data_IF_714825951988
#
_entry.id   IF_714825951988
#
_cell.length_a   1.000
_cell.length_b   1.000
_cell.length_c   1.000
_cell.angle_alpha   90.00
_cell.angle_beta   90.00
_cell.angle_gamma   90.00
#
_symmetry.space_group_name_H-M   'P 1'
#
loop_
_entity.id
_entity.type
_entity.pdbx_description
1 polymer ?
#
# COMPACT_ATOMS: atom_id res chain seq x y z
N UNK A 1 14.49 -5.50 2.00
CA UNK A 1 15.23 -4.40 0.44
C UNK A 1 15.98 -3.81 0.86
N UNK A 2 16.23 -2.78 1.57
CA UNK A 2 17.29 -1.67 2.18
C UNK A 2 18.89 -2.87 2.43
N UNK A 3 18.78 -4.03 2.77
CA UNK A 3 19.28 -4.44 3.17
C UNK A 3 20.15 -5.62 1.82
N UNK A 4 19.23 -5.41 1.03
CA UNK A 4 19.55 -6.12 -0.23
C UNK A 4 20.28 -5.42 -1.71
N UNK A 5 19.51 -4.11 -1.51
CA UNK A 5 20.47 -2.43 -1.96
C UNK A 5 21.76 -2.67 -1.37
N UNK A 6 21.71 -2.51 0.25
CA UNK A 6 23.47 -2.57 0.35
C UNK A 6 24.06 -3.40 0.12
N UNK A 7 23.48 -4.68 -0.32
CA UNK A 7 24.57 -5.79 -0.60
C UNK A 7 24.99 -6.17 -1.89
N UNK A 8 24.15 -5.47 -2.72
CA UNK A 8 24.30 -5.59 -4.28
C UNK A 8 25.39 -4.71 -4.41
N UNK A 9 26.89 -5.36 -5.13
CA UNK A 9 28.18 -4.58 -5.90
C UNK A 9 27.97 -3.78 -6.93
N UNK A 10 27.69 -2.97 -6.70
CA UNK A 10 27.71 -1.86 -7.70
C UNK A 10 29.00 -1.79 -8.70
N UNK A 11 28.60 -1.80 -9.97
CA UNK A 11 30.12 -1.48 -11.14
C UNK A 11 30.72 -0.15 -10.67
N UNK A 12 32.06 0.39 -10.95
CA UNK A 12 32.94 1.28 -10.51
C UNK A 12 31.95 2.33 -10.83
N UNK A 13 31.15 3.00 -12.20
CA UNK A 13 30.91 4.02 -12.40
C UNK A 13 29.01 4.28 -12.18
N UNK A 14 28.85 3.48 -11.27
CA UNK A 14 27.60 3.34 -10.90
C UNK A 14 27.16 3.51 -9.19
N UNK A 15 28.65 3.70 -8.45
CA UNK A 15 28.90 3.41 -6.99
C UNK A 15 28.48 5.22 -6.66
N UNK A 16 29.81 5.82 -7.78
CA UNK A 16 29.67 7.02 -7.26
C UNK A 16 27.98 7.51 -7.43
N UNK A 17 27.35 7.60 -8.37
CA UNK A 17 25.95 7.81 -8.34
C UNK A 17 24.92 7.50 -7.27
N UNK A 18 25.43 6.02 -6.56
CA UNK A 18 24.98 5.48 -5.65
C UNK A 18 24.92 6.17 -4.31
N UNK A 19 26.49 6.90 -4.17
CA UNK A 19 26.70 7.70 -3.09
C UNK A 19 26.34 8.54 -3.16
N UNK A 20 25.89 9.53 -4.26
CA UNK A 20 25.72 10.78 -4.30
C UNK A 20 24.30 10.84 -4.09
N UNK A 21 23.50 10.04 -4.41
CA UNK A 21 21.69 9.65 -4.36
C UNK A 21 21.56 9.48 -2.44
N UNK A 22 22.83 8.75 -2.02
CA UNK A 22 22.74 8.88 -0.12
C UNK A 22 22.49 9.88 0.35
N UNK A 23 24.11 10.37 -0.22
CA UNK A 23 24.19 12.11 0.57
C UNK A 23 23.01 12.98 0.61
N UNK A 24 22.58 12.97 -0.99
CA UNK A 24 21.61 13.68 -1.44
C UNK A 24 20.24 13.82 -0.39
N UNK A 25 20.41 12.34 -0.12
CA UNK A 25 19.02 11.74 1.15
C UNK A 25 19.17 11.73 2.39
N UNK A 26 20.10 12.08 2.93
CA UNK A 26 20.63 11.81 4.52
C UNK A 26 22.08 12.56 4.99
N UNK A 27 22.52 13.14 3.87
CA UNK A 27 23.53 13.38 3.93
C UNK A 27 23.98 14.86 4.58
N UNK A 28 24.67 15.31 5.67
CA UNK A 28 24.99 16.83 6.29
C UNK A 28 26.70 16.88 5.74
N UNK A 29 26.47 18.26 4.71
CA UNK A 29 27.55 18.74 5.02
C UNK A 29 28.14 19.89 6.06
N UNK A 30 29.41 19.71 6.37
CA UNK A 30 30.01 21.15 7.05
C UNK A 30 31.53 21.35 6.41
N UNK A 31 32.15 21.93 7.12
CA UNK A 31 33.73 22.60 6.33
C UNK A 31 34.58 21.75 6.14
N UNK A 32 33.97 20.18 7.01
CA UNK A 32 35.75 19.13 7.19
C UNK A 32 35.08 18.20 6.38
N UNK A 33 33.63 17.95 6.09
CA UNK A 33 33.32 16.71 5.48
C UNK A 33 31.74 16.30 5.50
N UNK A 34 31.08 14.88 5.30
CA UNK A 34 29.97 14.88 5.73
C UNK A 34 29.64 13.87 6.36
N UNK A 35 28.35 13.65 7.09
CA UNK A 35 28.07 12.68 8.60
C UNK A 35 26.57 12.45 7.41
N UNK A 36 26.36 11.12 7.18
CA UNK A 36 25.15 10.61 7.06
C UNK A 36 24.86 9.77 8.08
N UNK A 37 23.62 9.65 8.38
CA UNK A 37 23.18 9.12 9.28
C UNK A 37 21.49 8.33 9.47
N UNK A 38 21.56 6.64 9.49
CA UNK A 38 20.50 5.58 9.18
C UNK A 38 20.61 5.03 10.10
N UNK A 39 19.32 4.43 10.23
CA UNK A 39 18.53 3.49 10.96
C UNK A 39 19.31 1.93 11.02
N UNK A 40 20.03 1.87 9.35
CA UNK A 40 20.25 0.45 9.19
C UNK A 40 22.32 0.43 8.93
N UNK A 41 22.37 -0.61 10.07
CA UNK A 41 23.77 -0.81 9.98
C UNK A 41 24.16 -1.64 8.52
N UNK A 42 23.11 -1.97 7.54
CA UNK A 42 23.87 -2.26 6.67
C UNK A 42 23.84 -1.26 5.21
N UNK A 43 23.53 -0.30 5.43
CA UNK A 43 23.46 1.24 4.32
C UNK A 43 24.58 1.70 5.11
N UNK A 44 24.77 1.76 6.51
CA UNK A 44 25.85 2.61 6.72
C UNK A 44 27.05 2.29 6.60
N UNK A 45 27.50 0.22 6.62
CA UNK A 45 28.34 -0.20 6.02
C UNK A 45 28.78 -0.23 4.18
N UNK A 46 27.48 0.44 4.06
CA UNK A 46 27.68 0.30 2.01
C UNK A 46 28.11 1.78 1.77
N UNK A 47 27.79 2.85 2.91
CA UNK A 47 28.23 4.02 2.43
C UNK A 47 29.52 3.74 2.56
N UNK A 48 30.14 3.30 4.08
CA UNK A 48 31.93 3.20 4.21
C UNK A 48 32.16 2.44 3.28
N UNK A 49 31.94 1.47 2.43
CA UNK A 49 32.94 0.91 1.52
C UNK A 49 31.96 1.82 0.34
N UNK A 50 31.68 2.42 -0.09
CA UNK A 50 31.30 2.97 -1.87
C UNK A 50 32.38 4.42 -1.19
N UNK A 51 32.59 4.99 -0.04
CA UNK A 51 33.75 6.07 0.08
C UNK A 51 34.81 5.46 -0.35
N UNK A 52 35.20 4.41 0.56
CA UNK A 52 36.64 3.59 -0.03
C UNK A 52 36.89 3.63 -1.16
N UNK A 53 36.01 2.58 -2.00
CA UNK A 53 35.90 1.91 -3.42
C UNK A 53 35.81 3.10 -4.57
N UNK A 54 35.13 3.68 -4.37
CA UNK A 54 35.01 5.43 -5.62
C UNK A 54 35.90 6.45 -5.10
N UNK A 55 36.12 6.84 -4.53
CA UNK A 55 37.46 7.67 -3.91
C UNK A 55 38.85 7.93 -2.51
N UNK A 56 38.91 6.56 -2.64
CA UNK A 56 39.90 5.72 -1.94
C UNK A 56 39.59 6.63 0.05
N UNK A 57 38.57 7.22 0.10
CA UNK A 57 38.15 7.95 1.59
C UNK A 57 38.05 6.81 2.75
N UNK A 58 38.78 6.82 3.56
CA UNK A 58 38.19 6.48 4.71
C UNK A 58 37.24 7.19 5.47
N UNK A 59 36.23 6.45 5.79
CA UNK A 59 34.92 6.79 7.04
C UNK A 59 35.09 5.90 7.97
N UNK A 60 34.40 6.94 9.12
CA UNK A 60 34.36 6.66 10.61
C UNK A 60 33.01 6.19 10.77
N UNK A 61 32.76 4.96 11.30
CA UNK A 61 31.39 4.18 11.68
C UNK A 61 31.29 4.39 13.03
N UNK A 62 29.98 4.95 13.64
CA UNK A 62 29.65 5.29 15.13
C UNK A 62 28.52 4.85 15.33
N UNK A 63 28.06 3.93 16.07
CA UNK A 63 26.62 4.33 16.70
C UNK A 63 26.38 5.29 17.27
N UNK A 64 24.81 5.57 17.10
CA UNK A 64 24.41 6.80 18.03
C UNK A 64 23.51 6.10 18.95
N UNK A 65 23.35 6.94 20.27
CA UNK A 65 22.54 6.40 21.24
C UNK A 65 21.61 6.24 20.40
N UNK A 66 20.96 5.27 21.14
CA UNK A 66 19.03 4.95 21.09
C UNK A 66 18.02 6.31 20.84
N UNK A 67 17.23 5.94 20.11
CA UNK A 67 16.14 7.24 20.48
C UNK A 67 15.10 7.01 21.23
N UNK A 68 14.05 7.96 21.83
CA UNK A 68 13.45 7.25 23.28
C UNK A 68 12.62 6.23 23.19
N UNK A 69 12.42 5.04 21.56
CA UNK A 69 11.61 4.12 21.32
C UNK A 69 12.50 2.95 21.14
N UNK A 70 14.27 3.22 21.81
CA UNK A 70 15.26 2.39 21.92
C UNK A 70 15.66 1.82 20.59
N UNK A 71 15.96 2.80 19.30
CA UNK A 71 15.98 2.09 17.98
C UNK A 71 17.48 2.92 17.45
N UNK A 72 18.68 2.02 17.48
CA UNK A 72 19.59 2.16 17.43
C UNK A 72 19.89 2.64 15.74
N UNK A 73 20.71 4.07 15.73
CA UNK A 73 21.17 4.74 14.55
C UNK A 73 22.75 4.44 14.39
N UNK A 74 23.24 5.27 13.45
CA UNK A 74 24.41 5.15 12.75
C UNK A 74 24.76 6.51 12.10
N UNK A 75 26.21 6.95 12.84
CA UNK A 75 26.43 7.73 12.00
C UNK A 75 27.88 7.48 11.00
N UNK A 76 27.78 7.54 9.58
CA UNK A 76 29.10 7.75 9.20
C UNK A 76 29.80 9.09 8.24
N UNK A 77 30.82 9.24 9.50
CA UNK A 77 31.72 10.46 9.33
C UNK A 77 32.57 10.10 8.28
N UNK A 78 32.82 11.09 7.02
CA UNK A 78 33.79 11.57 6.09
C UNK A 78 33.97 12.53 5.87
N UNK A 79 35.57 12.58 6.08
CA UNK A 79 36.50 14.24 6.69
C UNK A 79 37.49 13.98 5.73
N UNK A 80 37.72 15.29 5.89
CA UNK A 80 39.48 16.06 5.30
C UNK A 80 39.54 16.35 4.03
N UNK A 81 40.74 16.47 3.31
CA UNK A 81 40.91 16.76 1.82
C UNK A 81 40.40 15.93 0.68
N UNK A 82 40.21 14.60 0.88
CA UNK A 82 39.66 14.00 -0.22
C UNK A 82 38.06 13.90 -0.05
N UNK A 83 37.60 14.14 1.09
CA UNK A 83 36.15 13.92 1.31
C UNK A 83 35.35 15.33 0.70
N UNK A 84 36.13 16.68 0.62
CA UNK A 84 35.96 17.50 0.16
C UNK A 84 36.30 17.78 -1.08
N UNK A 85 37.29 17.58 -1.90
CA UNK A 85 37.62 17.02 -3.34
C UNK A 85 36.08 16.48 -3.79
N UNK A 86 35.73 15.46 -2.92
CA UNK A 86 35.27 14.28 -3.50
C UNK A 86 33.44 15.27 -3.64
N UNK A 87 33.33 15.84 -2.94
CA UNK A 87 31.84 16.60 -3.02
C UNK A 87 31.35 16.99 -4.32
N UNK A 88 32.70 17.68 -5.11
CA UNK A 88 32.34 18.43 -6.40
C UNK A 88 32.17 17.18 -7.38
N UNK A 89 33.05 16.21 -7.19
CA UNK A 89 32.28 14.93 -8.63
C UNK A 89 30.61 14.22 -7.55
N UNK A 90 30.27 13.85 -6.27
CA UNK A 90 29.27 14.14 -6.28
C UNK A 90 28.56 14.67 -6.81
N UNK A 91 28.81 16.12 -6.72
CA UNK A 91 27.38 17.08 -7.65
C UNK A 91 27.34 16.71 -8.66
N UNK A 92 28.50 16.09 -9.37
CA UNK A 92 28.40 16.22 -10.69
C UNK A 92 27.81 14.67 -10.89
N UNK A 93 27.75 13.55 -10.39
CA UNK A 93 26.83 12.36 -10.30
C UNK A 93 25.59 13.02 -10.27
N UNK A 94 25.00 14.41 -9.64
CA UNK A 94 23.49 14.76 -9.93
C UNK A 94 22.90 14.65 -11.18
N UNK A 95 23.76 14.51 -11.98
CA UNK A 95 23.87 14.68 -13.56
C UNK A 95 23.83 13.42 -14.03
N UNK A 96 23.39 12.31 -13.48
CA UNK A 96 23.09 10.90 -14.12
C UNK A 96 22.25 10.57 -15.54
N UNK A 97 23.33 10.64 -16.76
CA UNK A 97 22.96 10.66 -18.36
C UNK A 97 22.62 9.21 -18.37
N UNK A 98 23.43 8.35 -18.35
CA UNK A 98 22.39 6.78 -18.70
C UNK A 98 21.42 6.15 -17.84
N UNK A 99 21.27 5.33 -18.19
CA UNK A 99 20.43 4.08 -17.68
C UNK A 99 20.97 4.00 -16.33
N UNK A 100 22.03 3.40 -16.32
CA UNK A 100 22.73 2.95 -15.15
C UNK A 100 22.98 3.82 -13.88
N UNK A 101 23.78 4.96 -14.41
CA UNK A 101 23.88 6.19 -13.70
C UNK A 101 22.49 6.43 -12.76
N UNK A 102 21.34 6.57 -13.29
CA UNK A 102 19.85 7.33 -13.30
C UNK A 102 19.77 6.01 -12.01
N UNK A 103 19.43 4.60 -12.23
CA UNK A 103 19.56 3.62 -11.36
C UNK A 103 20.24 3.53 -10.35
N UNK A 104 21.41 3.78 -10.46
CA UNK A 104 22.70 4.34 -9.17
C UNK A 104 21.88 4.98 -8.47
N UNK A 105 21.68 6.39 -8.48
CA UNK A 105 21.28 7.50 -8.05
C UNK A 105 20.24 7.27 -6.95
N UNK A 106 19.26 6.29 -7.86
CA UNK A 106 17.57 6.08 -7.34
C UNK A 106 18.28 4.77 -5.99
N UNK A 107 18.95 3.80 -6.06
CA UNK A 107 19.67 3.11 -5.49
C UNK A 107 19.91 3.79 -4.10
N UNK A 108 20.72 5.01 -4.40
CA UNK A 108 21.50 5.73 -2.90
C UNK A 108 20.29 6.30 -2.42
N UNK A 109 19.46 7.26 -3.41
CA UNK A 109 18.16 7.71 -2.86
C UNK A 109 16.82 6.86 -2.41
N UNK A 110 16.92 5.62 -2.71
CA UNK A 110 15.80 5.20 -1.69
C UNK A 110 16.75 4.48 -0.62
N UNK A 111 17.92 3.99 -0.10
CA UNK A 111 18.15 3.73 0.57
C UNK A 111 18.06 4.81 2.07
N UNK A 112 18.58 5.80 1.62
CA UNK A 112 17.86 7.20 2.20
C UNK A 112 17.05 7.67 2.84
N UNK A 113 16.12 7.80 1.71
CA UNK A 113 15.16 8.33 1.88
C UNK A 113 13.75 7.80 0.74
N UNK A 114 13.88 6.85 0.82
CA UNK A 114 12.93 5.68 0.17
C UNK A 114 11.86 5.00 1.06
N UNK A 115 10.69 4.52 0.79
CA UNK A 115 9.65 4.19 1.74
C UNK A 115 9.10 2.90 0.36
N UNK A 116 8.32 2.00 0.89
CA UNK A 116 7.67 0.59 -0.02
C UNK A 116 6.98 0.23 1.05
N UNK A 117 5.63 0.06 0.52
CA UNK A 117 4.37 -1.01 1.55
C UNK A 117 4.66 -1.58 1.28
N UNK A 118 4.17 -3.13 1.88
CA UNK A 118 4.01 -4.65 1.58
C UNK A 118 3.02 -4.59 1.03
N UNK A 119 3.10 -5.35 -0.01
CA UNK A 119 1.77 -5.74 -0.56
C UNK A 119 0.63 -6.49 0.01
N UNK A 120 -0.79 -6.97 -0.28
CA UNK A 120 -1.64 -6.85 0.81
C UNK A 120 -1.71 -6.16 1.75
N UNK A 121 -0.68 -5.69 2.25
CA UNK A 121 -1.87 -4.52 3.80
C UNK A 121 -2.69 -3.54 3.18
N UNK A 122 -3.01 -2.84 4.37
CA UNK A 122 -4.14 -1.95 4.56
C UNK A 122 -3.96 -0.57 3.63
N UNK A 123 -2.13 0.04 3.28
CA UNK A 123 -2.13 0.85 2.53
C UNK A 123 -1.79 0.17 0.88
N UNK A 124 -2.22 -1.13 0.00
CA UNK A 124 -1.87 -1.08 -0.95
C UNK A 124 -0.74 -1.18 -1.67
N UNK A 125 -0.54 -0.84 -2.87
CA UNK A 125 0.90 -0.91 -3.72
C UNK A 125 1.44 0.84 -3.44
N UNK A 126 2.56 1.18 -2.80
CA UNK A 126 3.24 2.70 -2.43
C UNK A 126 4.66 1.97 -2.84
N UNK A 127 4.99 3.36 -3.51
CA UNK A 127 6.68 3.51 -3.17
C UNK A 127 6.85 4.60 -3.23
N UNK A 128 7.66 5.46 -2.34
CA UNK A 128 7.68 6.87 -2.43
C UNK A 128 9.25 7.12 -1.77
N UNK A 129 9.74 8.19 -2.31
CA UNK A 129 10.88 9.23 -2.45
C UNK A 129 10.32 10.02 -1.41
N UNK A 130 11.19 10.95 -0.48
CA UNK A 130 10.36 11.88 0.68
C UNK A 130 11.52 12.68 1.01
N UNK A 131 11.30 13.81 1.10
CA UNK A 131 12.60 14.91 1.27
C UNK A 131 11.86 16.09 1.74
N UNK A 132 12.87 17.34 2.14
CA UNK A 132 12.18 18.52 2.54
C UNK A 132 12.62 19.14 1.42
N UNK A 133 14.01 18.79 0.63
CA UNK A 133 14.08 19.53 -0.40
C UNK A 133 13.71 19.07 -2.08
N UNK A 134 12.67 19.82 -2.43
CA UNK A 134 11.69 19.59 -3.68
C UNK A 134 13.07 19.19 -4.80
N UNK A 135 13.79 19.73 -5.04
CA UNK A 135 14.51 19.38 -6.22
C UNK A 135 15.42 17.98 -5.99
N UNK A 136 15.71 17.28 -5.03
CA UNK A 136 16.22 16.14 -4.84
C UNK A 136 14.92 15.08 -5.10
N UNK A 137 13.71 15.62 -4.95
CA UNK A 137 12.69 14.78 -5.31
C UNK A 137 11.72 14.78 -6.45
N UNK A 138 12.26 16.12 -7.19
CA UNK A 138 11.85 15.77 -8.73
C UNK A 138 12.92 15.33 -9.73
N UNK A 139 13.86 15.41 -9.09
CA UNK A 139 15.29 14.29 -9.11
C UNK A 139 15.22 12.72 -9.43
N UNK A 140 14.49 12.46 -8.27
CA UNK A 140 13.99 11.14 -8.29
C UNK A 140 12.91 10.82 -9.19
N UNK A 141 11.86 11.61 -9.01
CA UNK A 141 10.94 11.72 -10.39
C UNK A 141 11.47 11.51 -11.48
N UNK A 142 12.25 12.42 -11.84
CA UNK A 142 12.97 12.55 -13.15
C UNK A 142 13.90 11.24 -13.89
N UNK A 143 14.50 10.28 -12.74
CA UNK A 143 15.44 9.60 -12.89
C UNK A 143 14.65 8.20 -13.10
N UNK A 144 13.34 7.89 -12.44
CA UNK A 144 12.52 7.11 -12.94
C UNK A 144 11.88 6.82 -13.85
N UNK A 145 11.92 5.23 -14.39
CA UNK A 145 11.09 5.19 -15.70
C UNK A 145 10.15 4.87 -15.05
N UNK A 146 9.46 4.51 -13.94
CA UNK A 146 7.84 4.68 -13.65
C UNK A 146 7.32 6.46 -13.60
N UNK A 147 6.25 6.54 -14.03
CA UNK A 147 5.57 7.95 -13.69
C UNK A 147 5.69 7.83 -12.06
N UNK A 148 6.18 8.98 -11.53
CA UNK A 148 6.22 9.48 -10.17
C UNK A 148 5.08 10.93 -9.97
N UNK A 149 4.24 10.49 -9.31
CA UNK A 149 3.44 12.13 -9.45
C UNK A 149 4.33 12.72 -7.56
N UNK A 150 4.63 13.67 -7.75
CA UNK A 150 5.25 15.12 -7.09
C UNK A 150 3.79 15.66 -5.77
N UNK A 151 3.95 15.61 -4.48
CA UNK A 151 3.07 16.45 -3.95
C UNK A 151 3.71 16.56 -2.64
N UNK A 152 3.90 17.84 -2.21
CA UNK A 152 3.95 17.99 -0.75
C UNK A 152 2.94 17.76 0.13
N UNK A 153 3.53 17.17 1.31
CA UNK A 153 2.46 16.92 2.24
C UNK A 153 3.55 17.35 3.91
N UNK A 154 2.57 18.17 4.35
CA UNK A 154 3.05 19.17 5.36
C UNK A 154 4.45 19.66 5.22
N UNK A 155 5.57 19.44 5.98
CA UNK A 155 6.91 19.92 5.72
C UNK A 155 8.18 18.83 4.77
N UNK A 156 7.00 18.03 3.91
CA UNK A 156 8.09 17.64 2.88
C UNK A 156 7.60 17.28 1.76
N UNK A 157 8.47 16.99 0.68
CA UNK A 157 8.16 16.34 -0.66
C UNK A 157 8.07 15.43 -1.15
N UNK A 158 7.24 14.68 -1.73
CA UNK A 158 7.04 12.80 -2.08
C UNK A 158 6.74 13.02 -3.65
N UNK A 159 7.75 12.04 -3.92
CA UNK A 159 7.75 11.77 -5.61
C UNK A 159 7.40 9.79 -5.34
N UNK A 160 6.32 9.77 -5.53
CA UNK A 160 4.97 8.11 -5.37
C UNK A 160 4.71 8.10 -6.18
N UNK A 161 4.49 6.52 -6.53
CA UNK A 161 3.95 5.88 -7.07
C UNK A 161 2.66 4.74 -6.46
N UNK A 162 1.33 4.44 -6.94
CA UNK A 162 0.79 3.73 -6.26
C UNK A 162 -0.04 2.45 -7.55
N UNK A 163 0.63 1.78 -8.32
CA UNK A 163 0.54 0.94 -8.95
C UNK A 163 1.64 0.20 -8.68
N UNK A 164 0.81 -1.25 -9.03
CA UNK A 164 2.21 -2.23 -8.99
C UNK A 164 3.04 -2.76 -9.80
N UNK A 165 2.64 -2.20 -10.98
CA UNK A 165 3.55 -1.81 -12.16
C UNK A 165 4.48 -1.23 -12.22
N UNK A 166 4.08 0.15 -11.29
CA UNK A 166 5.30 1.25 -11.21
C UNK A 166 5.78 1.07 -10.14
N UNK A 167 5.28 0.51 -8.92
CA UNK A 167 6.56 -0.16 -7.71
C UNK A 167 7.80 -1.29 -8.43
N UNK A 168 7.40 -2.38 -9.60
CA UNK A 168 8.02 -3.67 -9.55
C UNK A 168 9.40 -3.06 -10.65
N UNK A 169 8.32 -1.78 -11.91
CA UNK A 169 9.66 -0.70 -12.34
C UNK A 169 10.78 0.00 -11.51
N UNK A 170 10.21 0.82 -10.73
CA UNK A 170 11.42 0.91 -9.66
C UNK A 170 12.32 0.27 -9.25
N UNK A 171 11.48 -1.09 -8.67
CA UNK A 171 12.28 -1.43 -8.08
C UNK A 171 13.47 -2.41 -9.02
N UNK A 172 12.52 -2.82 -10.40
CA UNK A 172 14.03 -3.90 -11.09
C UNK A 172 14.65 -2.77 -11.61
N UNK A 173 14.13 -1.02 -11.93
CA UNK A 173 15.55 -0.10 -12.35
C UNK A 173 16.65 -0.15 -11.33
N UNK A 174 16.49 -0.50 -10.07
CA UNK A 174 17.34 0.00 -8.89
C UNK A 174 17.87 -1.70 -8.88
N UNK A 175 17.96 -2.55 -10.03
CA UNK A 175 18.55 -3.61 -9.77
C UNK A 175 18.28 -4.70 -8.83
N UNK A 176 17.02 -4.66 -8.09
CA UNK A 176 16.13 -5.65 -7.00
C UNK A 176 15.37 -6.52 -7.46
N UNK A 177 15.88 -7.63 -8.56
CA UNK A 177 14.86 -8.23 -9.29
C UNK A 177 14.05 -9.83 -7.97
N UNK A 178 14.78 -10.03 -7.11
CA UNK A 178 14.60 -10.63 -5.84
C UNK A 178 13.44 -10.10 -5.18
N UNK A 179 13.92 -8.69 -5.10
CA UNK A 179 12.55 -7.97 -4.63
C UNK A 179 11.75 -7.34 -5.55
N UNK A 180 11.35 -7.71 -6.14
CA UNK A 180 10.49 -7.58 -7.11
C UNK A 180 9.43 -8.90 -7.81
N UNK A 181 10.33 -10.11 -7.52
CA UNK A 181 9.62 -11.49 -7.37
C UNK A 181 8.77 -11.94 -6.45
N UNK A 182 9.37 -11.33 -5.31
CA UNK A 182 8.57 -11.40 -3.55
C UNK A 182 7.71 -10.11 -3.81
N UNK A 183 7.72 -9.40 -4.13
CA UNK A 183 7.03 -8.61 -4.36
C UNK A 183 5.35 -9.01 -4.89
N UNK A 184 5.72 -9.51 -6.39
CA UNK A 184 4.83 -10.00 -6.89
C UNK A 184 3.80 -11.00 -6.67
N UNK A 185 4.76 -11.84 -6.19
CA UNK A 185 4.09 -13.05 -5.10
C UNK A 185 2.72 -12.79 -4.09
N UNK A 186 3.56 -11.33 -3.28
CA UNK A 186 2.84 -11.14 -2.59
C UNK A 186 1.40 -10.13 -2.75
N UNK A 187 1.73 -9.57 -3.98
CA UNK A 187 0.53 -9.26 -4.61
C UNK A 187 -0.56 -9.96 -4.84
N UNK A 188 -0.21 -10.86 -5.68
CA UNK A 188 -1.21 -12.15 -5.99
C UNK A 188 -2.07 -12.27 -5.07
N UNK A 189 -1.31 -13.06 -3.66
CA UNK A 189 -1.79 -13.36 -2.49
C UNK A 189 -2.72 -12.63 -1.56
N UNK A 190 -2.11 -11.42 -1.76
CA UNK A 190 -2.91 -10.15 -1.10
C UNK A 190 -3.92 -9.80 -1.66
N UNK A 191 -4.32 -10.02 -3.04
CA UNK A 191 -5.35 -9.73 -4.04
C UNK A 191 -6.64 -10.73 -3.48
N UNK A 192 -6.00 -12.04 -3.86
CA UNK A 192 -6.84 -13.28 -3.66
C UNK A 192 -7.49 -13.18 -2.51
N UNK A 193 -6.53 -12.69 -1.46
CA UNK A 193 -7.26 -12.28 0.25
C UNK A 193 -8.63 -11.79 -0.13
N UNK A 194 -7.85 -10.62 -0.49
CA UNK A 194 -9.36 -9.08 -0.90
C UNK A 194 -10.32 -9.66 -1.20
N UNK A 195 -10.23 -10.65 -2.47
CA UNK A 195 -11.11 -11.18 -3.27
C UNK A 195 -12.12 -11.55 -2.13
N UNK A 196 -11.50 -12.59 -1.72
CA UNK A 196 -12.08 -13.37 -0.57
C UNK A 196 -13.20 -12.77 0.32
N UNK A 197 -12.29 -11.87 1.26
CA UNK A 197 -13.20 -10.92 2.14
C UNK A 197 -14.34 -10.61 1.52
N UNK A 198 -14.12 -10.17 0.27
CA UNK A 198 -15.20 -9.35 -0.52
C UNK A 198 -16.70 -10.20 -0.82
N UNK A 199 -16.06 -11.19 -1.00
CA UNK A 199 -17.35 -12.09 -1.36
C UNK A 199 -17.96 -12.60 0.13
N UNK A 200 -17.18 -12.47 0.87
CA UNK A 200 -17.95 -13.52 2.49
C UNK A 200 -18.67 -12.30 3.02
N UNK A 201 -17.74 -10.90 2.71
CA UNK A 201 -18.73 -9.82 3.24
C UNK A 201 -20.06 -9.39 2.41
N UNK A 202 -20.40 -9.70 1.22
CA UNK A 202 -20.76 -9.41 0.52
C UNK A 202 -22.32 -10.57 0.48
N UNK A 203 -22.24 -11.68 0.99
CA UNK A 203 -23.07 -13.06 0.89
C UNK A 203 -23.56 -12.88 2.47
N UNK A 204 -23.03 -12.17 3.61
CA UNK A 204 -22.90 -11.81 5.42
C UNK A 204 -23.98 -10.65 5.17
N UNK A 205 -23.82 -10.13 4.17
CA UNK A 205 -24.55 -8.83 4.57
C UNK A 205 -25.66 -9.28 3.57
N UNK A 206 -25.79 -9.69 2.42
CA UNK A 206 -26.81 -10.18 1.73
C UNK A 206 -28.06 -11.50 2.56
N UNK A 207 -26.87 -12.26 3.37
CA UNK A 207 -27.89 -12.72 4.89
C UNK A 207 -28.70 -12.28 5.94
N UNK A 208 -27.88 -11.04 6.42
CA UNK A 208 -28.48 -10.54 6.80
C UNK A 208 -29.52 -9.37 6.59
N UNK A 209 -29.51 -9.41 5.77
CA UNK A 209 -30.72 -8.33 4.73
C UNK A 209 -31.72 -9.15 4.55
N UNK A 210 -31.99 -10.49 4.27
CA UNK A 210 -33.12 -11.61 4.24
C UNK A 210 -33.45 -11.41 5.51
N UNK A 211 -32.34 -12.07 6.59
CA UNK A 211 -33.22 -12.42 7.83
C UNK A 211 -33.69 -11.27 8.34
N UNK A 212 -33.31 -9.91 8.53
CA UNK A 212 -33.85 -8.29 8.63
C UNK A 212 -35.28 -8.58 7.94
N UNK A 213 -35.39 -8.97 6.83
CA UNK A 213 -36.86 -8.73 6.10
C UNK A 213 -37.70 -9.72 6.26
N UNK A 214 -37.43 -11.07 6.68
CA UNK A 214 -38.19 -12.29 7.06
C UNK A 214 -38.39 -12.06 8.35
N UNK A 215 -37.92 -11.64 9.18
CA UNK A 215 -38.24 -11.31 11.04
C UNK A 215 -39.38 -10.20 10.76
N UNK A 216 -39.04 -8.96 10.37
CA UNK A 216 -40.26 -7.77 9.75
C UNK A 216 -41.24 -8.54 9.50
N UNK A 217 -41.52 -9.41 8.39
CA UNK A 217 -42.29 -10.09 7.65
C UNK A 217 -42.99 -10.47 8.39
N UNK A 218 -42.80 -11.64 9.33
CA UNK A 218 -43.25 -12.30 10.33
C UNK A 218 -43.70 -11.82 11.37
N UNK A 219 -43.73 -10.65 11.99
CA UNK A 219 -43.94 -9.95 12.70
C UNK A 219 -45.29 -9.25 12.41
N UNK A 220 -44.75 -8.41 10.85
CA UNK A 220 -46.44 -8.01 10.58
C UNK A 220 -47.47 -8.94 10.33
N UNK A 221 -47.09 -10.17 9.99
CA UNK A 221 -47.88 -11.12 9.44
C UNK A 221 -48.77 -11.94 10.53
N UNK A 222 -48.00 -12.35 11.53
CA UNK A 222 -48.89 -12.55 13.26
C UNK A 222 -49.93 -11.99 13.35
N UNK A 223 -49.95 -10.85 13.48
CA UNK A 223 -50.66 -9.49 13.46
C UNK A 223 -51.90 -9.58 12.08
N UNK A 224 -52.07 -10.50 11.26
CA UNK A 224 -52.83 -10.37 10.10
C UNK A 224 -54.49 -11.28 10.23
N UNK A 225 -55.01 -10.99 9.98
CA UNK A 225 -56.24 -11.79 10.19
C UNK A 225 -56.58 -12.87 8.67
N UNK A 226 -56.38 -13.75 8.86
CA UNK A 226 -56.00 -14.43 7.17
C UNK A 226 -57.26 -15.18 6.83
N UNK A 227 -58.69 -14.53 7.34
CA UNK A 227 -60.17 -14.43 6.77
C UNK A 227 -60.47 -13.24 6.27
N UNK A 228 -59.47 -12.38 6.25
CA UNK A 228 -59.90 -11.24 5.38
C UNK A 228 -59.02 -10.60 4.50
N UNK A 229 -58.19 -11.76 4.02
CA UNK A 229 -57.07 -12.00 3.32
C UNK A 229 -57.47 -12.40 1.95
N UNK A 230 -57.34 -12.23 0.99
CA UNK A 230 -57.12 -12.85 -0.69
C UNK A 230 -56.70 -14.25 -0.56
N UNK A 231 -57.06 -15.23 -1.29
CA UNK A 231 -56.65 -16.49 -0.97
C UNK A 231 -55.03 -16.71 -1.59
N UNK A 232 -54.84 -15.72 -2.50
CA UNK A 232 -53.40 -15.82 -3.07
C UNK A 232 -52.17 -15.06 -1.84
N UNK A 233 -52.71 -14.30 -1.20
CA UNK A 233 -52.27 -13.28 0.18
C UNK A 233 -52.21 -14.37 1.22
N UNK A 234 -53.24 -15.23 1.36
CA UNK A 234 -53.62 -16.01 2.66
C UNK A 234 -52.25 -17.60 2.08
N UNK A 235 -52.45 -17.89 1.43
CA UNK A 235 -50.84 -18.72 0.78
C UNK A 235 -49.72 -18.28 1.28
N UNK A 236 -49.52 -16.82 0.70
CA UNK A 236 -48.13 -16.52 0.70
C UNK A 236 -47.45 -16.20 2.36
N UNK A 237 -49.25 -15.61 3.27
CA UNK A 237 -48.56 -15.21 4.95
C UNK A 237 -48.43 -17.06 5.52
N UNK A 238 -49.00 -17.59 4.65
CA UNK A 238 -48.95 -19.19 5.44
C UNK A 238 -47.44 -19.60 5.15
N UNK A 239 -46.88 -20.09 4.01
CA UNK A 239 -45.75 -20.15 3.47
C UNK A 239 -44.68 -19.04 4.25
N UNK A 240 -45.21 -17.90 4.25
CA UNK A 240 -43.53 -17.30 4.90
C UNK A 240 -43.73 -17.16 6.58
N UNK A 241 -44.87 -17.78 7.37
CA UNK A 241 -44.92 -18.46 8.96
C UNK A 241 -44.06 -20.05 8.97
N UNK A 242 -44.75 -20.33 7.84
CA UNK A 242 -44.16 -21.73 7.59
C UNK A 242 -42.60 -21.89 7.87
N UNK A 243 -42.24 -20.74 7.26
CA UNK A 243 -40.62 -21.02 6.79
C UNK A 243 -39.81 -19.84 7.11
N UNK A 244 -39.73 -19.32 8.04
CA UNK A 244 -39.64 -18.41 8.63
C UNK A 244 -37.76 -17.90 7.83
N UNK A 245 -37.03 -18.37 7.86
CA UNK A 245 -35.77 -18.40 7.54
C UNK A 245 -35.88 -18.22 6.13
N UNK A 246 -36.07 -19.29 5.01
CA UNK A 246 -36.85 -19.12 3.47
C UNK A 246 -36.20 -17.64 2.75
N UNK A 247 -35.12 -17.70 2.04
CA UNK A 247 -35.43 -16.25 1.50
C UNK A 247 -36.07 -16.08 0.23
N UNK A 248 -36.25 -14.76 0.08
CA UNK A 248 -37.05 -14.69 -1.23
C UNK A 248 -37.62 -15.75 -2.39
N UNK A 249 -36.65 -16.64 -2.84
CA UNK A 249 -36.40 -17.23 -3.51
C UNK A 249 -36.78 -18.75 -3.63
N UNK A 250 -36.98 -19.18 -2.20
CA UNK A 250 -36.80 -20.39 -1.60
C UNK A 250 -38.34 -20.31 -1.48
N UNK A 251 -39.51 -19.12 -0.88
CA UNK A 251 -40.85 -18.86 -0.58
C UNK A 251 -41.28 -18.86 -2.19
N UNK A 252 -40.69 -18.52 -3.60
CA UNK A 252 -41.39 -18.73 -4.48
C UNK A 252 -40.88 -19.72 -5.66
N UNK A 253 -40.23 -20.42 -4.86
CA UNK A 253 -39.85 -22.05 -5.36
C UNK A 253 -41.11 -22.50 -4.60
N UNK A 254 -40.94 -22.84 -3.33
CA UNK A 254 -42.14 -23.49 -1.99
C UNK A 254 -43.69 -22.69 -2.88
N UNK A 255 -44.17 -21.73 -3.21
CA UNK A 255 -45.33 -21.41 -3.57
C UNK A 255 -45.46 -21.58 -5.11
N UNK A 256 -44.74 -22.45 -6.28
CA UNK A 256 -44.60 -21.95 -7.56
C UNK A 256 -44.69 -20.88 -8.70
N UNK A 257 -43.69 -19.80 -7.46
CA UNK A 257 -44.33 -18.20 -8.04
C UNK A 257 -43.13 -18.44 -8.87
N UNK A 258 -43.00 -16.90 -9.44
CA UNK A 258 -41.82 -16.14 -9.96
C UNK A 258 -41.71 -15.39 -8.48
N UNK A 259 -39.84 -15.41 -8.60
CA UNK A 259 -39.57 -14.52 -7.24
C UNK A 259 -40.23 -12.98 -7.03
N UNK A 260 -41.02 -12.49 -8.46
CA UNK A 260 -41.50 -11.14 -8.61
C UNK A 260 -42.51 -11.09 -8.02
N UNK A 261 -43.56 -12.41 -8.27
CA UNK A 261 -44.89 -12.45 -8.12
C UNK A 261 -44.54 -12.85 -6.38
N UNK A 262 -44.08 -13.68 -6.02
CA UNK A 262 -44.03 -13.93 -4.59
C UNK A 262 -43.51 -12.48 -3.69
N UNK A 263 -42.46 -11.55 -4.33
CA UNK A 263 -42.37 -10.47 -3.69
C UNK A 263 -42.87 -9.18 -3.92
N UNK A 264 -44.15 -9.23 -4.88
CA UNK A 264 -44.98 -8.43 -5.10
C UNK A 264 -46.34 -8.65 -3.87
N UNK A 265 -46.40 -10.05 -3.60
CA UNK A 265 -47.50 -10.51 -2.63
C UNK A 265 -46.95 -10.37 -0.88
N UNK A 266 -45.62 -10.43 -1.00
CA UNK A 266 -45.00 -10.28 0.56
C UNK A 266 -45.02 -8.43 0.90
N UNK A 267 -44.81 -7.84 -0.15
CA UNK A 267 -45.25 -6.92 -0.22
C UNK A 267 -46.51 -6.02 0.22
N UNK A 268 -47.06 -6.40 -0.71
CA UNK A 268 -48.61 -6.06 -0.15
C UNK A 268 -49.48 -6.75 1.35
N UNK A 269 -48.91 -7.80 1.84
CA UNK A 269 -49.18 -7.92 2.66
C UNK A 269 -48.36 -7.56 4.24
N UNK A 270 -47.02 -6.43 3.76
CA UNK A 270 -46.81 -6.20 4.69
C UNK A 270 -47.40 -4.58 4.75
N UNK A 271 -47.85 -3.85 3.73
CA UNK A 271 -48.71 -2.74 3.26
C UNK A 271 -50.17 -2.81 4.15
N UNK A 272 -50.70 -4.11 3.98
CA UNK A 272 -52.10 -4.43 4.80
C UNK A 272 -51.62 -4.31 6.36
N UNK A 273 -50.62 -4.86 6.78
CA UNK A 273 -50.29 -5.06 7.98
C UNK A 273 -50.18 -3.52 8.54
N UNK A 274 -49.63 -2.59 7.71
CA UNK A 274 -49.48 -1.21 8.41
C UNK A 274 -50.92 -0.54 8.22
N UNK A 275 -51.48 -0.83 8.05
CA UNK A 275 -52.96 0.06 7.38
C UNK A 275 -53.87 -0.39 8.67
N UNK A 276 -53.57 -1.40 9.15
CA UNK A 276 -54.48 -1.98 10.64
C UNK A 276 -54.01 -1.70 11.61
N UNK A 277 -53.21 -1.03 11.44
CA UNK A 277 -52.50 -0.04 13.24
C UNK A 277 -52.91 1.65 13.22
N UNK A 278 -53.98 2.07 12.52
CA UNK A 278 -54.58 3.19 12.02
C UNK A 278 -56.03 3.17 11.98
N UNK A 279 -56.77 2.01 12.18
CA UNK A 279 -58.26 1.89 12.64
C UNK A 279 -58.53 1.60 14.06
#
# INVERSE_FOLDING_TARGET
>A
MRRQLAAGAATRSVGRHELAGLVDASGAWDAEGVTLRTPSAAVARSVVRLWRSEFGVESRLSPIEPDRFGRTRYAVRTAGNGAIQASEELRFARTARTPAERAGYLRGAFQGAGSLNRPGGRGGHHLEFFHRDEEFVRRCAAFSRAPLRIVRRRARWVAYTKSADGVTTVLAQMGLSEAVLEYEAKAVLGEAKAHANRVTNFDAANAGRTATAAARQQRAFENLDPEHLPPALREMRELRLENPDASLAELARLGGLSKSAANHRLRRLVSISAGQHFS
#
